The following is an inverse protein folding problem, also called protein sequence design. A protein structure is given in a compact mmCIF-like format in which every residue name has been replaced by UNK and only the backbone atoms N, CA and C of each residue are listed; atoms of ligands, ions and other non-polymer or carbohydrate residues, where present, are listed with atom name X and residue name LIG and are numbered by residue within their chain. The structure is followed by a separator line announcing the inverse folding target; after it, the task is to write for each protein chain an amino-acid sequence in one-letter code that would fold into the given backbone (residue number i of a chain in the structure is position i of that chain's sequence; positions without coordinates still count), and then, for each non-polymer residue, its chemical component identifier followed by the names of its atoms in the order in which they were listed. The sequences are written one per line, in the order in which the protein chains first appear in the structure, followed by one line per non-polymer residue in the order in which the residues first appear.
data_IF_808738109429
#
_entry.id   IF_808738109429
#
_cell.length_a   1.000
_cell.length_b   1.000
_cell.length_c   1.000
_cell.angle_alpha   90.00
_cell.angle_beta   90.00
_cell.angle_gamma   90.00
#
_symmetry.space_group_name_H-M   'P 1'
#
loop_
_entity.id
_entity.type
_entity.pdbx_description
1 polymer ?
#
# COMPACT_ATOMS: atom_id res chain seq x y z
N UNK A 1 5.72 -20.47 43.97
CA UNK A 1 5.50 -20.15 42.42
C UNK A 1 4.44 -19.95 41.73
N UNK A 2 3.83 -19.51 41.45
CA UNK A 2 2.12 -19.77 40.58
C UNK A 2 1.74 -18.56 39.85
N UNK A 3 2.48 -17.40 39.97
CA UNK A 3 2.00 -16.23 38.95
C UNK A 3 2.71 -16.32 37.92
N UNK A 4 4.15 -17.23 37.50
CA UNK A 4 4.36 -17.05 36.11
C UNK A 4 4.01 -17.18 35.22
N UNK A 5 3.15 -18.36 35.19
CA UNK A 5 2.12 -18.54 34.08
C UNK A 5 0.90 -17.81 33.47
N UNK A 6 0.46 -17.00 34.36
CA UNK A 6 -0.27 -16.21 33.70
C UNK A 6 0.06 -15.57 32.92
N UNK A 7 1.29 -14.59 33.10
CA UNK A 7 2.24 -13.95 31.72
C UNK A 7 2.29 -14.46 30.64
N UNK A 8 2.58 -15.60 30.38
CA UNK A 8 3.04 -16.54 29.49
C UNK A 8 1.92 -16.31 28.46
N UNK A 9 0.92 -16.61 29.28
CA UNK A 9 -0.40 -16.90 28.48
C UNK A 9 -1.35 -15.98 27.99
N UNK A 10 -0.75 -14.65 28.70
CA UNK A 10 -1.49 -13.30 28.06
C UNK A 10 -0.79 -12.76 26.92
N UNK A 11 0.77 -12.94 27.07
CA UNK A 11 1.34 -13.04 25.68
C UNK A 11 1.60 -13.23 24.62
N UNK A 12 0.28 -14.54 24.70
CA UNK A 12 0.33 -15.57 22.96
C UNK A 12 -1.27 -14.72 22.67
N UNK A 13 -1.80 -14.04 23.47
CA UNK A 13 -2.79 -13.20 23.11
C UNK A 13 -2.95 -12.02 22.42
N UNK A 14 -1.93 -11.50 22.79
CA UNK A 14 -1.67 -10.06 21.61
C UNK A 14 -1.31 -10.22 20.35
N UNK A 15 -0.67 -11.57 19.97
CA UNK A 15 -0.02 -11.54 18.58
C UNK A 15 -1.15 -11.81 17.58
N UNK A 16 -2.75 -11.61 17.77
CA UNK A 16 -3.53 -12.06 16.76
C UNK A 16 -3.34 -10.80 15.66
N UNK A 17 -2.48 -10.78 14.48
CA UNK A 17 -2.50 -9.87 13.66
C UNK A 17 -3.75 -10.39 12.62
N UNK A 18 -4.84 -9.20 12.77
CA UNK A 18 -5.39 -9.12 11.53
C UNK A 18 -4.99 -9.12 10.36
N UNK A 19 -5.51 -10.15 9.64
CA UNK A 19 -5.16 -10.37 8.21
C UNK A 19 -5.61 -8.51 7.27
N UNK A 20 -4.57 -8.20 6.75
CA UNK A 20 -5.18 -6.52 6.11
C UNK A 20 -6.05 -7.15 4.76
N UNK A 21 -7.20 -6.48 4.51
CA UNK A 21 -8.14 -6.84 3.51
C UNK A 21 -7.78 -5.63 2.34
N UNK A 22 -7.25 -6.81 1.37
CA UNK A 22 -6.77 -5.29 0.08
C UNK A 22 -8.43 -4.56 -0.24
N UNK A 23 -8.60 -3.58 -0.24
CA UNK A 23 -9.56 -2.76 -0.92
C UNK A 23 -8.94 -2.05 -1.87
N UNK A 24 -7.93 -1.99 -2.39
CA UNK A 24 -7.46 -1.48 -3.82
C UNK A 24 -6.38 -2.12 -4.45
N UNK A 25 -6.09 -3.10 -5.83
CA UNK A 25 -5.26 -3.40 -6.21
C UNK A 25 -4.78 -2.96 -7.47
N UNK A 26 -3.80 -2.42 -7.66
CA UNK A 26 -3.37 -1.32 -8.69
C UNK A 26 -2.03 -2.14 -9.85
N UNK A 27 -2.13 -2.45 -10.87
CA UNK A 27 -0.75 -2.88 -11.24
C UNK A 27 -0.64 -2.03 -12.65
N UNK A 28 0.90 -2.35 -13.47
CA UNK A 28 1.48 -2.11 -14.28
C UNK A 28 2.47 -3.01 -14.49
N UNK A 29 2.75 -3.57 -16.01
CA UNK A 29 3.54 -3.96 -16.06
C UNK A 29 4.19 -3.44 -17.10
N UNK A 30 5.70 -3.44 -17.50
CA UNK A 30 6.05 -2.69 -17.94
C UNK A 30 7.73 -3.62 -18.13
N UNK A 31 8.33 -2.74 -19.63
CA UNK A 31 9.21 -3.74 -20.47
C UNK A 31 10.65 -3.92 -19.62
N UNK A 32 10.85 -2.95 -18.81
CA UNK A 32 11.49 -2.80 -17.22
C UNK A 32 11.43 -2.97 -16.12
N UNK A 33 9.91 -3.82 -15.64
CA UNK A 33 9.90 -3.63 -14.36
C UNK A 33 8.28 -3.85 -14.35
N UNK A 34 7.76 -4.10 -12.75
CA UNK A 34 6.45 -3.71 -12.08
C UNK A 34 6.34 -3.42 -10.85
N UNK A 35 5.11 -2.04 -11.62
CA UNK A 35 4.54 -0.99 -10.10
C UNK A 35 3.24 -1.99 -9.72
N UNK A 36 3.59 -2.36 -8.69
CA UNK A 36 2.12 -2.85 -7.95
C UNK A 36 2.02 -1.50 -6.79
N UNK A 37 0.41 -1.35 -6.57
CA UNK A 37 0.16 -0.98 -5.39
C UNK A 37 -1.30 -1.20 -4.61
N UNK A 38 -0.89 -1.81 -3.18
CA UNK A 38 -1.76 -2.34 -2.24
C UNK A 38 -2.17 -1.68 -1.69
N UNK A 39 -3.42 -1.24 -1.60
CA UNK A 39 -4.54 -0.56 -0.43
C UNK A 39 -5.37 -1.74 0.34
N UNK A 40 -5.45 -1.20 1.60
CA UNK A 40 -6.01 -1.74 3.11
C UNK A 40 -6.75 -0.99 3.66
N UNK A 41 -7.74 -1.80 3.99
CA UNK A 41 -9.06 -1.14 4.92
C UNK A 41 -8.85 -0.61 6.03
N UNK A 42 -7.53 -0.96 6.77
CA UNK A 42 -6.90 -0.12 7.73
C UNK A 42 -6.00 1.30 7.35
N UNK A 43 -6.43 1.66 6.52
CA UNK A 43 -5.98 3.13 5.46
C UNK A 43 -4.43 2.88 5.49
N UNK A 44 -3.38 1.60 5.11
CA UNK A 44 -2.58 1.42 5.16
C UNK A 44 -2.47 0.63 3.61
N UNK A 45 -1.25 1.22 3.07
CA UNK A 45 -0.92 0.56 1.74
C UNK A 45 0.77 -0.09 1.36
N UNK A 46 0.74 -0.25 0.69
CA UNK A 46 2.11 -0.73 -0.42
C UNK A 46 2.44 -0.42 -1.02
N UNK A 47 3.56 0.24 -1.79
CA UNK A 47 3.59 0.63 -3.40
C UNK A 47 5.13 -0.03 -3.65
N UNK A 48 4.47 -1.04 -4.53
CA UNK A 48 6.28 -1.71 -4.57
C UNK A 48 6.58 -1.50 -6.13
N UNK A 49 8.01 -1.32 -5.93
CA UNK A 49 8.67 -0.87 -7.37
C UNK A 49 9.75 -2.16 -7.72
N UNK A 50 9.63 -3.12 -8.32
CA UNK A 50 10.56 -4.01 -9.11
C UNK A 50 10.59 -4.02 -10.54
N UNK A 51 12.23 -3.70 -9.99
CA UNK A 51 12.90 -3.64 -12.51
C UNK A 51 13.47 -4.64 -12.53
N UNK A 52 13.47 -5.42 -13.77
CA UNK A 52 13.41 -6.37 -14.07
C UNK A 52 14.94 -7.14 -13.84
N UNK A 53 16.39 -6.40 -13.00
CA UNK A 53 17.32 -6.78 -13.02
C UNK A 53 17.21 -6.38 -11.38
N UNK A 54 16.61 -5.83 -10.54
CA UNK A 54 16.78 -5.06 -9.52
C UNK A 54 15.90 -5.93 -8.46
N UNK A 55 16.52 -5.72 -6.91
CA UNK A 55 15.88 -6.28 -6.19
C UNK A 55 14.67 -4.65 -5.91
N UNK A 56 13.52 -5.72 -5.28
CA UNK A 56 12.15 -5.04 -4.96
C UNK A 56 12.21 -3.97 -3.75
N UNK A 57 11.95 -2.62 -4.16
CA UNK A 57 11.62 -1.75 -3.34
C UNK A 57 10.17 -1.46 -2.86
N UNK A 58 10.32 -1.12 -1.86
CA UNK A 58 8.91 -1.48 -0.90
C UNK A 58 8.57 0.28 -0.03
N UNK A 59 7.63 0.87 -0.24
CA UNK A 59 7.60 1.60 0.26
C UNK A 59 5.97 1.87 0.85
N UNK A 60 6.67 1.84 2.09
CA UNK A 60 4.52 1.86 2.97
C UNK A 60 4.60 2.48 3.54
N UNK A 61 2.82 3.08 3.82
CA UNK A 61 2.70 4.04 4.78
C UNK A 61 1.62 3.83 5.34
N UNK A 62 0.52 5.30 4.94
CA UNK A 62 -0.63 5.36 5.48
C UNK A 62 -1.54 6.76 4.09
N UNK A 63 -2.90 5.97 3.93
CA UNK A 63 -3.26 7.12 3.05
C UNK A 63 -4.66 8.12 3.36
N UNK A 64 -5.12 8.65 2.76
CA UNK A 64 -6.01 9.41 2.98
C UNK A 64 -6.98 9.44 1.49
N UNK A 65 -8.25 9.77 1.92
CA UNK A 65 -8.93 9.37 0.48
C UNK A 65 -9.48 10.66 0.44
N UNK A 66 -9.59 11.59 -0.13
CA UNK A 66 -10.68 13.05 -0.29
C UNK A 66 -10.88 12.90 -1.60
N UNK A 67 -12.25 12.56 -1.78
CA UNK A 67 -12.85 12.45 -3.57
C UNK A 67 -12.39 11.61 -4.02
N UNK A 68 -11.83 11.38 -5.28
CA UNK A 68 -10.93 10.78 -5.79
C UNK A 68 -9.40 11.05 -5.75
N UNK A 69 -8.75 11.90 -4.88
CA UNK A 69 -7.65 11.98 -4.76
C UNK A 69 -7.59 11.41 -3.71
N UNK A 70 -5.79 10.26 -3.61
CA UNK A 70 -5.47 9.78 -2.68
C UNK A 70 -4.06 10.50 -2.21
N UNK A 71 -4.29 10.85 -1.11
CA UNK A 71 -2.73 11.17 -0.48
C UNK A 71 -1.52 9.89 0.24
N UNK A 72 -1.15 9.74 -0.38
CA UNK A 72 0.01 9.06 0.58
C UNK A 72 1.03 9.41 1.17
N UNK A 73 1.04 9.23 2.41
CA UNK A 73 1.90 9.39 3.57
C UNK A 73 2.90 7.97 4.10
N UNK A 74 4.14 7.93 3.34
CA UNK A 74 5.35 7.14 3.32
C UNK A 74 5.86 7.27 4.87
N UNK A 75 6.35 6.19 5.07
CA UNK A 75 6.82 6.25 6.53
C UNK A 75 8.77 6.53 6.37
N UNK A 76 9.49 5.95 5.29
CA UNK A 76 10.62 6.03 5.13
C UNK A 76 10.60 7.45 3.92
N UNK A 77 10.83 6.94 3.11
CA UNK A 77 10.93 7.37 1.68
C UNK A 77 10.07 7.71 0.72
N UNK A 78 9.85 8.51 -0.09
CA UNK A 78 8.94 9.12 -1.39
C UNK A 78 9.53 8.27 -2.33
N UNK A 79 8.44 7.70 -3.43
CA UNK A 79 8.99 7.15 -4.68
C UNK A 79 8.73 8.33 -5.66
N UNK A 80 9.80 8.03 -6.98
CA UNK A 80 9.85 9.13 -7.73
C UNK A 80 8.38 9.29 -8.34
N UNK A 81 7.32 8.19 -8.19
CA UNK A 81 6.27 7.89 -8.79
C UNK A 81 5.04 9.18 -8.09
N UNK A 82 5.59 9.93 -6.42
CA UNK A 82 4.90 10.98 -6.23
C UNK A 82 4.32 10.20 -4.77
N UNK A 83 3.52 11.40 -4.58
CA UNK A 83 2.50 10.86 -2.84
C UNK A 83 1.27 11.63 -3.50
N UNK A 84 0.63 12.29 -4.15
CA UNK A 84 -0.42 12.67 -4.75
C UNK A 84 -0.67 12.02 -6.09
N UNK A 85 -2.18 11.00 -5.70
CA UNK A 85 -2.71 10.27 -7.06
C UNK A 85 -4.15 10.33 -7.33
N UNK A 86 -4.85 10.62 -8.42
CA UNK A 86 -6.59 10.53 -8.68
C UNK A 86 -6.70 9.10 -9.08
N UNK A 87 -8.19 8.72 -8.23
CA UNK A 87 -8.38 7.56 -8.87
C UNK A 87 -9.24 7.84 -10.13
N UNK A 88 -9.31 7.25 -11.08
CA UNK A 88 -9.97 8.04 -12.47
C UNK A 88 -10.03 6.62 -13.63
N UNK A 89 -11.27 6.80 -14.37
CA UNK A 89 -11.26 5.61 -15.26
C UNK A 89 -11.09 4.15 -15.19
N UNK A 90 -10.71 3.68 -14.16
CA UNK A 90 -10.13 2.16 -14.10
C UNK A 90 -8.69 2.47 -13.15
N UNK A 91 -8.03 3.63 -13.16
CA UNK A 91 -6.45 4.02 -13.07
C UNK A 91 -6.10 4.43 -11.78
N UNK A 92 -5.28 4.82 -11.13
CA UNK A 92 -4.51 5.71 -9.67
C UNK A 92 -3.47 5.87 -10.87
N UNK A 93 -3.66 7.33 -10.86
CA UNK A 93 -2.52 7.81 -11.85
C UNK A 93 -2.26 9.30 -10.87
N UNK A 94 -0.41 8.94 -10.53
CA UNK A 94 0.30 10.09 -10.12
C UNK A 94 0.32 11.71 -10.11
N UNK A 95 0.05 12.50 -9.85
CA UNK A 95 -0.01 14.03 -9.77
C UNK A 95 1.32 14.93 -9.72
N UNK A 96 2.00 14.45 -8.62
CA UNK A 96 3.20 15.14 -7.56
C UNK A 96 4.83 14.62 -8.17
N UNK A 97 4.81 13.80 -8.95
CA UNK A 97 5.79 12.83 -9.45
C UNK A 97 6.92 13.41 -10.19
N UNK A 98 7.98 12.56 -10.04
CA UNK A 98 9.41 13.07 -10.99
C UNK A 98 8.56 12.85 -12.51
N UNK A 99 8.14 11.86 -12.67
CA UNK A 99 7.48 11.55 -13.88
C UNK A 99 6.26 11.20 -13.48
N UNK A 100 5.27 10.75 -15.18
CA UNK A 100 3.79 10.72 -14.99
C UNK A 100 3.89 9.20 -14.50
N UNK A 101 3.49 8.71 -13.63
CA UNK A 101 2.92 7.47 -13.16
C UNK A 101 1.72 7.34 -13.35
N UNK A 102 1.16 6.07 -13.89
CA UNK A 102 -0.28 5.19 -13.45
C UNK A 102 -0.36 3.84 -13.45
N UNK A 103 -1.49 3.04 -12.53
CA UNK A 103 -1.30 1.88 -12.38
C UNK A 103 -2.95 1.54 -12.91
N UNK A 104 -2.96 0.23 -13.68
CA UNK A 104 -4.19 0.14 -13.44
C UNK A 104 -4.85 -0.68 -12.66
N UNK A 105 -6.19 -0.41 -12.24
CA UNK A 105 -6.38 -1.09 -11.46
C UNK A 105 -7.36 -2.22 -11.29
N UNK A 106 -6.99 -3.52 -11.26
CA UNK A 106 -7.14 -4.85 -10.48
C UNK A 106 -8.43 -5.03 -10.08
N UNK A 107 -8.23 -4.60 -8.76
CA UNK A 107 -9.30 -4.92 -7.87
C UNK A 107 -10.05 -3.79 -7.26
N UNK A 108 -11.00 -3.48 -6.71
CA UNK A 108 -11.73 -2.08 -6.11
C UNK A 108 -13.00 -2.06 -5.41
N UNK A 109 -13.06 -2.33 -4.08
CA UNK A 109 -13.61 -3.06 -3.07
C UNK A 109 -13.76 -1.64 -1.86
N UNK A 110 -13.59 0.26 -2.72
CA UNK A 110 -13.88 0.98 -1.97
C UNK A 110 -15.34 1.36 -2.07
N UNK A 111 -15.96 1.14 -1.05
CA UNK A 111 -17.25 1.84 -0.85
C UNK A 111 -17.19 2.75 -0.84
N UNK A 112 -18.55 3.92 -1.84
CA UNK A 112 -18.68 4.73 -2.57
C UNK A 112 -19.18 6.32 -1.04
#
# INVERSE_FOLDING_TARGET
MKISFIYLILLLVISCKEDKKPILLADREAPLGWIYLKMYDDYTFDFISRGAMRDEDVYSGNFNIKNDTVYFKYKDSIPQAGSKAVIQNGFVSYLDGKYRESVEIKLKNIKK
#
